data_IF_210885525922
#
_entry.id   IF_210885525922
#
_cell.length_a   1.000
_cell.length_b   1.000
_cell.length_c   1.000
_cell.angle_alpha   90.00
_cell.angle_beta   90.00
_cell.angle_gamma   90.00
#
_symmetry.space_group_name_H-M   'P 1'
#
loop_
_entity.id
_entity.type
_entity.pdbx_description
1 polymer ?
#
# COMPACT_ATOMS: atom_id res chain seq x y z
N UNK A 1 9.70 8.91 -8.05
CA UNK A 1 8.12 8.97 -9.11
C UNK A 1 7.26 8.73 -7.67
N UNK A 2 6.04 9.59 -7.91
CA UNK A 2 4.50 9.53 -6.68
C UNK A 2 4.54 7.98 -7.02
N UNK A 3 4.88 7.31 -5.83
CA UNK A 3 3.51 5.56 -5.94
C UNK A 3 2.34 5.98 -5.32
N UNK A 4 1.62 7.14 -5.75
CA UNK A 4 -0.19 7.33 -5.76
C UNK A 4 -0.77 6.24 -5.77
N UNK A 5 -0.44 5.70 -6.97
CA UNK A 5 -1.41 4.94 -7.40
C UNK A 5 -1.85 3.65 -6.98
N UNK A 6 -0.52 3.10 -6.35
CA UNK A 6 -0.98 1.84 -5.57
C UNK A 6 -1.56 1.99 -4.13
N UNK A 7 -0.72 3.16 -3.59
CA UNK A 7 -0.99 3.67 -2.32
C UNK A 7 -2.78 3.84 -2.17
N UNK A 8 -2.97 4.42 -3.23
CA UNK A 8 -4.75 4.93 -3.25
C UNK A 8 -5.24 3.79 -3.17
N UNK A 9 -5.14 3.07 -4.20
CA UNK A 9 -5.71 1.36 -4.55
C UNK A 9 -5.83 0.66 -3.96
N UNK A 10 -4.69 0.60 -2.76
CA UNK A 10 -4.67 -0.33 -1.66
C UNK A 10 -5.43 0.25 -0.20
N UNK A 11 -5.52 1.51 -0.33
CA UNK A 11 -6.63 2.25 1.29
C UNK A 11 -7.98 2.06 0.18
N UNK A 12 -8.46 2.18 -0.95
CA UNK A 12 -9.79 1.99 -1.17
C UNK A 12 -10.09 0.31 -1.22
N UNK A 13 -9.02 -0.55 -1.44
CA UNK A 13 -9.19 -2.12 -1.78
C UNK A 13 -9.17 -2.64 -0.17
N UNK A 14 -8.44 -2.11 0.81
CA UNK A 14 -8.60 -1.73 2.05
C UNK A 14 -10.40 -2.40 2.81
N UNK A 15 -10.82 -0.33 2.59
CA UNK A 15 -12.32 -0.06 2.52
C UNK A 15 -12.85 -1.01 1.82
N UNK A 16 -12.84 -1.06 0.79
CA UNK A 16 -13.80 -2.26 0.11
C UNK A 16 -13.92 -3.82 0.66
N UNK A 17 -12.67 -4.17 1.17
CA UNK A 17 -12.94 -5.28 1.95
C UNK A 17 -13.73 -5.43 3.54
N UNK A 18 -13.91 -4.12 3.81
CA UNK A 18 -14.94 -4.15 5.32
C UNK A 18 -13.89 -3.58 6.13
N UNK A 19 -12.69 -3.07 5.90
CA UNK A 19 -11.68 -2.77 7.12
C UNK A 19 -11.46 -1.13 7.26
N UNK A 20 -10.96 -0.99 8.19
CA UNK A 20 -10.59 0.51 8.37
C UNK A 20 -9.13 0.50 7.90
N UNK A 21 -9.10 1.97 7.23
CA UNK A 21 -7.60 2.40 7.00
C UNK A 21 -6.92 3.34 7.85
N UNK A 22 -6.26 2.90 8.58
CA UNK A 22 -5.32 4.34 9.14
C UNK A 22 -4.22 4.71 8.50
N UNK A 23 -4.44 5.92 8.39
CA UNK A 23 -3.22 6.61 7.27
C UNK A 23 -2.10 6.77 8.22
N UNK A 24 -1.18 6.53 8.00
CA UNK A 24 0.11 6.98 8.61
C UNK A 24 1.39 7.73 8.16
N UNK A 25 1.59 9.23 8.52
CA UNK A 25 2.77 10.06 7.22
C UNK A 25 3.92 9.51 7.62
N UNK A 26 4.58 8.98 6.35
CA UNK A 26 6.48 8.76 6.71
C UNK A 26 6.78 10.26 7.56
N UNK A 27 6.42 10.91 7.51
CA UNK A 27 7.01 12.40 8.12
C UNK A 27 6.98 11.91 9.31
N UNK A 28 6.24 11.39 10.26
CA UNK A 28 6.65 11.11 11.38
C UNK A 28 7.65 10.74 12.09
N UNK A 29 8.12 10.85 13.41
CA UNK A 29 9.18 10.37 13.91
C UNK A 29 8.90 8.64 14.22
N UNK A 30 9.41 7.91 14.78
CA UNK A 30 8.99 6.55 14.39
C UNK A 30 8.48 6.44 16.22
N UNK A 31 8.82 7.38 17.18
CA UNK A 31 7.94 7.60 18.74
C UNK A 31 6.73 7.70 18.34
N UNK A 32 6.16 8.64 17.40
CA UNK A 32 4.93 9.25 17.14
C UNK A 32 4.08 7.73 16.39
N UNK A 33 4.74 7.15 15.53
CA UNK A 33 3.58 5.87 14.98
C UNK A 33 3.64 4.85 15.79
N UNK A 34 4.80 4.83 16.72
CA UNK A 34 4.64 3.88 17.38
C UNK A 34 3.39 3.83 18.60
N UNK A 35 3.22 5.41 19.03
CA UNK A 35 2.24 6.06 19.69
C UNK A 35 1.13 5.85 18.99
N UNK A 36 1.07 5.63 17.81
CA UNK A 36 -0.47 5.68 17.16
C UNK A 36 -0.93 4.60 16.93
N UNK A 37 0.12 3.92 16.71
CA UNK A 37 -0.51 2.22 16.96
C UNK A 37 -0.66 1.59 17.86
N UNK A 38 -0.07 1.81 19.17
CA UNK A 38 -0.90 2.03 20.39
C UNK A 38 -1.84 1.84 20.60
N UNK A 39 -2.48 3.31 20.36
CA UNK A 39 -3.49 3.48 20.62
C UNK A 39 -4.66 3.32 19.33
N UNK A 40 -4.52 2.93 18.51
CA UNK A 40 -5.63 2.91 17.36
C UNK A 40 -5.72 1.18 17.10
N UNK A 41 -4.79 -0.11 17.65
CA UNK A 41 -4.47 -1.22 17.64
C UNK A 41 -4.53 -1.79 16.59
N UNK A 42 -3.98 -1.03 15.55
CA UNK A 42 -3.30 -1.41 14.00
C UNK A 42 -3.21 -3.03 14.26
N UNK A 43 -3.68 -3.62 13.64
CA UNK A 43 -3.78 -5.41 13.13
C UNK A 43 -2.71 -5.46 12.03
N UNK A 44 -2.75 -5.16 10.78
CA UNK A 44 -1.70 -4.82 9.87
C UNK A 44 -0.90 -3.61 9.12
N UNK A 45 0.18 -4.02 9.16
CA UNK A 45 1.01 -2.80 8.12
C UNK A 45 1.47 -3.04 6.87
N UNK A 46 0.95 -2.41 5.98
CA UNK A 46 1.17 -2.25 4.59
C UNK A 46 2.65 -0.86 4.32
N UNK A 47 3.68 -1.56 4.35
CA UNK A 47 4.98 -0.78 4.48
C UNK A 47 5.30 -0.20 2.47
N UNK A 48 5.31 0.60 2.35
CA UNK A 48 6.53 0.70 1.07
C UNK A 48 7.85 -0.01 0.83
N UNK A 49 7.72 -0.82 -0.39
CA UNK A 49 9.18 -1.55 -0.64
C UNK A 49 10.27 -0.23 -0.79
N UNK A 50 10.64 0.19 -0.01
CA UNK A 50 11.29 1.33 0.14
C UNK A 50 12.73 1.24 1.60
N UNK A 51 14.21 1.28 1.60
CA UNK A 51 14.90 1.01 2.77
C UNK A 51 14.27 1.67 4.03
N UNK A 52 14.37 3.65 4.08
CA UNK A 52 13.64 4.43 4.36
C UNK A 52 12.73 4.34 5.06
N UNK A 53 11.42 3.00 4.72
CA UNK A 53 10.43 3.08 5.06
C UNK A 53 9.82 1.91 6.23
N UNK A 54 10.97 0.79 5.79
CA UNK A 54 11.24 -0.22 6.32
C UNK A 54 12.23 -0.21 7.53
N UNK A 55 13.15 0.62 7.45
CA UNK A 55 13.94 0.80 8.81
C UNK A 55 13.20 1.89 10.27
N UNK A 56 12.05 2.89 8.92
CA UNK A 56 11.17 3.74 10.20
C UNK A 56 9.94 2.76 10.26
N UNK A 57 9.62 1.55 10.24
CA UNK A 57 8.80 0.75 10.25
C UNK A 57 9.33 -0.16 11.42
N UNK A 58 10.60 -0.63 11.36
CA UNK A 58 11.60 -1.13 12.23
C UNK A 58 11.72 -0.62 13.37
N UNK A 59 11.67 0.72 13.68
CA UNK A 59 12.47 1.10 14.68
C UNK A 59 10.79 1.19 15.34
N UNK A 60 10.20 1.85 15.25
CA UNK A 60 8.78 1.93 15.37
C UNK A 60 7.96 0.60 15.90
N UNK A 61 8.46 -0.21 15.43
CA UNK A 61 7.86 -2.08 16.14
C UNK A 61 8.85 -2.25 17.22
N UNK A 62 10.30 -2.03 17.39
CA UNK A 62 11.20 -2.13 18.58
C UNK A 62 10.53 -1.02 19.73
N UNK A 63 10.10 0.28 19.41
CA UNK A 63 9.61 1.42 20.39
C UNK A 63 8.30 0.44 21.28
N UNK A 64 7.89 0.13 19.94
CA UNK A 64 6.24 -0.28 20.76
C UNK A 64 6.47 -1.82 21.68
N UNK A 65 7.53 -2.74 21.13
CA UNK A 65 7.59 -3.31 22.05
C UNK A 65 8.40 -3.53 23.84
N UNK A 66 8.88 -1.62 23.63
CA UNK A 66 9.57 -1.56 24.47
C UNK A 66 9.13 -0.08 25.63
N UNK A 67 7.95 0.16 25.11
CA UNK A 67 7.10 1.36 25.75
C UNK A 67 5.61 1.06 26.02
N UNK A 68 5.24 -0.31 25.07
CA UNK A 68 3.91 -0.34 25.08
C UNK A 68 3.95 -2.19 25.34
N UNK A 69 4.67 -2.81 26.51
CA UNK A 69 4.90 -4.46 26.01
C UNK A 69 3.23 -5.25 26.03
N UNK A 70 2.01 -4.42 26.48
CA UNK A 70 0.67 -5.18 26.34
C UNK A 70 0.69 -4.72 25.23
N UNK A 71 0.85 -3.98 24.49
CA UNK A 71 0.79 -3.70 23.00
C UNK A 71 0.65 -4.95 22.15
N UNK A 72 -0.26 -5.82 21.30
CA UNK A 72 0.00 -6.81 19.69
C UNK A 72 0.68 -6.17 18.70
N UNK A 73 2.09 -6.48 18.62
CA UNK A 73 2.43 -5.98 17.42
C UNK A 73 2.08 -6.25 16.18
N UNK A 74 1.56 -5.38 15.33
CA UNK A 74 0.84 -5.50 13.76
C UNK A 74 1.61 -6.61 13.12
N UNK A 75 0.99 -7.59 12.48
CA UNK A 75 1.92 -7.57 11.60
C UNK A 75 1.84 -6.74 10.11
N UNK A 76 2.97 -7.41 9.38
CA UNK A 76 3.54 -6.33 8.08
C UNK A 76 3.53 -7.04 7.19
N UNK A 77 3.42 -6.41 5.95
CA UNK A 77 3.49 -6.24 4.41
C UNK A 77 4.46 -5.42 3.61
N UNK A 78 4.53 -5.66 2.37
CA UNK A 78 4.96 -4.81 1.39
C UNK A 78 3.61 -4.17 0.83
N UNK A 79 3.53 -3.05 0.42
CA UNK A 79 2.83 -2.77 -0.25
C UNK A 79 3.16 -3.03 -1.67
N UNK A 80 1.87 -3.55 -2.89
CA UNK A 80 2.40 -4.08 -3.69
C UNK A 80 2.87 -2.96 -4.92
N UNK A 81 3.57 -3.31 -5.98
CA UNK A 81 4.26 -2.01 -6.47
C UNK A 81 2.86 -2.25 -7.67
N UNK A 82 3.29 -0.97 -8.68
CA UNK A 82 2.37 -0.46 -9.49
C UNK A 82 2.41 -1.08 -10.62
N UNK A 83 3.72 -2.26 -11.24
CA UNK A 83 3.64 -3.35 -11.93
C UNK A 83 2.93 -4.66 -11.19
N UNK A 84 2.85 -4.91 -10.15
CA UNK A 84 2.19 -6.42 -9.74
C UNK A 84 1.15 -6.08 -10.15
N UNK A 85 0.11 -5.12 -9.50
CA UNK A 85 -1.31 -4.38 -9.67
C UNK A 85 -2.27 -4.26 -10.75
N UNK A 86 -1.07 -3.76 -12.03
CA UNK A 86 -1.36 -2.91 -13.05
C UNK A 86 -1.09 -3.40 -14.09
N UNK A 87 0.11 -4.64 -14.45
CA UNK A 87 0.85 -5.05 -15.85
C UNK A 87 0.42 -6.72 -15.26
N UNK A 88 0.13 -6.99 -16.69
CA UNK A 88 -0.50 -8.32 -16.50
C UNK A 88 0.90 -9.30 -16.38
N UNK A 89 0.57 -10.34 -15.94
CA UNK A 89 1.28 -11.36 -15.25
C UNK A 89 2.19 -12.27 -16.48
N UNK A 90 1.55 -12.10 -17.81
CA UNK A 90 1.64 -12.70 -18.97
C UNK A 90 1.01 -11.98 -19.97
N UNK A 91 1.86 -11.31 -20.75
CA UNK A 91 1.74 -10.72 -22.21
C UNK A 91 1.21 -11.79 -23.43
N UNK A 92 0.33 -12.11 -23.35
CA UNK A 92 -0.42 -13.31 -24.27
C UNK A 92 -0.29 -11.66 -25.14
N UNK A 93 0.63 -11.00 -26.01
CA UNK A 93 0.47 -9.99 -27.10
C UNK A 93 -0.97 -10.22 -28.17
N UNK A 94 -1.88 -10.15 -27.63
CA UNK A 94 -3.00 -10.28 -28.64
C UNK A 94 -2.34 -8.90 -29.80
N UNK A 95 -2.41 -8.80 -30.86
CA UNK A 95 -2.17 -8.06 -31.88
C UNK A 95 -3.29 -7.70 -32.34
N UNK A 96 -3.93 -6.70 -31.48
CA UNK A 96 -5.19 -5.98 -31.53
C UNK A 96 -5.06 -5.13 -33.07
N UNK A 97 -5.76 -5.64 -33.95
CA UNK A 97 -5.50 -4.53 -35.28
C UNK A 97 -5.90 -3.54 -35.39
N UNK A 98 -5.24 -2.19 -35.19
CA UNK A 98 -5.76 -1.12 -35.55
C UNK A 98 -6.23 -0.81 -36.81
N UNK A 99 -7.35 -1.16 -37.22
CA UNK A 99 -8.14 -0.99 -37.89
C UNK A 99 -9.35 -1.21 -37.83
N UNK A 100 -10.93 -0.72 -37.51
CA UNK A 100 -12.30 -0.68 -38.02
C UNK A 100 -13.08 0.45 -37.65
N UNK A 101 -12.56 1.28 -37.10
CA UNK A 101 -13.51 2.29 -37.34
C UNK A 101 -13.56 3.83 -37.58
N UNK A 102 -13.16 3.86 -39.08
CA UNK A 102 -13.62 4.53 -39.76
C UNK A 102 -14.78 3.73 -41.47
N UNK A 103 -15.75 3.25 -41.30
CA UNK A 103 -17.56 2.98 -42.40
C UNK A 103 -18.57 3.22 -41.43
N UNK A 104 -18.54 3.50 -40.17
CA UNK A 104 -19.67 3.86 -39.94
C UNK A 104 -20.31 5.46 -40.10
N UNK A 105 -19.93 6.21 -41.25
CA UNK A 105 -20.12 7.26 -41.48
C UNK A 105 -19.82 7.47 -43.56
N UNK A 106 -20.45 7.02 -43.97
CA UNK A 106 -20.95 7.32 -44.99
C UNK A 106 -22.02 6.68 -45.56
N UNK A 107 -23.13 7.23 -45.72
CA UNK A 107 -24.75 7.06 -46.54
C UNK A 107 -24.20 6.90 -47.97
#
# INVERSE_FOLDING_TARGET
MLDGIPYFTMMISIMHAGYTTFLISSRNPPAAITHLISQVGVKHLFIKLEPSMEKLADEAMNLLKMEYPLSIAPNSSSLPLFEELYLPLSMAIVDVPIRSRVQMLLH
#
